data_IF_979043000577
#
_entry.id   IF_979043000577
#
_cell.length_a   1.000
_cell.length_b   1.000
_cell.length_c   1.000
_cell.angle_alpha   90.00
_cell.angle_beta   90.00
_cell.angle_gamma   90.00
#
_symmetry.space_group_name_H-M   'P 1'
#
loop_
_entity.id
_entity.type
_entity.pdbx_description
1 polymer ?
#
# COMPACT_ATOMS: atom_id res chain seq x y z
N UNK A 1 -27.47 5.50 15.78
CA UNK A 1 -27.12 6.72 15.27
C UNK A 1 -26.55 6.45 13.72
N UNK A 2 -27.50 6.78 12.78
CA UNK A 2 -27.13 6.93 11.56
C UNK A 2 -26.34 7.57 10.53
N UNK A 3 -24.92 7.13 10.36
CA UNK A 3 -24.21 8.20 10.02
C UNK A 3 -24.64 7.90 8.50
N UNK A 4 -25.37 8.54 7.22
CA UNK A 4 -25.16 8.14 6.37
C UNK A 4 -24.51 8.87 5.35
N UNK A 5 -23.00 8.51 4.51
CA UNK A 5 -21.83 9.10 3.70
C UNK A 5 -22.55 9.67 2.47
N UNK A 6 -23.11 11.02 2.62
CA UNK A 6 -23.71 11.31 1.11
C UNK A 6 -22.25 11.53 0.76
N UNK A 7 -22.50 10.72 -0.41
CA UNK A 7 -21.99 11.62 -2.05
C UNK A 7 -21.80 12.78 -2.79
N UNK A 8 -20.92 13.56 -2.62
CA UNK A 8 -21.36 14.99 -3.35
C UNK A 8 -21.17 14.55 -4.67
N UNK A 9 -22.14 15.07 -5.46
CA UNK A 9 -22.72 15.05 -7.14
C UNK A 9 -21.23 16.32 -7.88
N UNK A 10 -20.62 15.84 -9.16
CA UNK A 10 -20.12 16.79 -9.45
C UNK A 10 -20.34 18.53 -9.96
N UNK A 11 -19.55 19.53 -9.24
CA UNK A 11 -19.80 20.66 -10.16
C UNK A 11 -20.39 20.83 -11.58
N UNK A 12 -21.61 20.46 -11.75
CA UNK A 12 -22.28 21.36 -13.25
C UNK A 12 -23.10 22.14 -12.34
N UNK A 13 -23.09 23.38 -11.61
CA UNK A 13 -24.11 24.23 -10.93
C UNK A 13 -23.44 25.58 -11.29
N UNK A 14 -22.57 26.04 -11.44
CA UNK A 14 -22.12 27.27 -11.76
C UNK A 14 -22.76 28.63 -12.91
N UNK A 15 -23.04 27.71 -14.02
CA UNK A 15 -24.12 28.92 -14.58
C UNK A 15 -25.47 28.66 -14.05
N UNK A 16 -25.91 27.33 -13.55
CA UNK A 16 -27.43 27.64 -12.78
C UNK A 16 -27.40 28.46 -11.69
N UNK A 17 -26.37 28.44 -10.70
CA UNK A 17 -26.55 29.51 -9.76
C UNK A 17 -26.62 30.74 -10.06
N UNK A 18 -25.73 31.49 -11.21
CA UNK A 18 -25.45 32.55 -11.70
C UNK A 18 -26.63 32.72 -12.17
N UNK A 19 -27.28 32.20 -13.19
CA UNK A 19 -28.64 32.44 -13.33
C UNK A 19 -29.82 32.57 -12.08
N UNK A 20 -29.84 32.04 -10.94
CA UNK A 20 -30.76 32.06 -10.06
C UNK A 20 -30.02 33.57 -9.39
N UNK A 21 -28.80 33.62 -9.19
CA UNK A 21 -28.63 35.18 -8.49
C UNK A 21 -29.04 36.39 -9.08
N UNK A 22 -29.03 35.85 -10.56
CA UNK A 22 -29.27 37.26 -11.40
C UNK A 22 -30.48 37.45 -11.23
N UNK A 23 -31.42 36.82 -10.96
CA UNK A 23 -32.63 36.80 -10.76
C UNK A 23 -33.03 37.48 -9.82
N UNK A 24 -32.57 37.31 -8.70
CA UNK A 24 -32.50 37.62 -6.87
C UNK A 24 -32.54 39.12 -7.23
N UNK A 25 -31.23 39.16 -8.34
CA UNK A 25 -30.45 40.91 -8.19
C UNK A 25 -31.35 41.78 -8.76
N UNK A 26 -32.05 41.12 -10.25
CA UNK A 26 -33.17 42.12 -10.91
C UNK A 26 -34.43 42.45 -10.24
N UNK A 27 -34.83 41.07 -9.09
CA UNK A 27 -36.34 41.41 -8.44
C UNK A 27 -35.50 42.69 -7.11
N UNK A 28 -34.25 42.76 -6.62
CA UNK A 28 -33.82 43.85 -5.98
C UNK A 28 -34.01 45.07 -6.42
N UNK A 29 -33.64 44.93 -7.95
CA UNK A 29 -33.35 46.38 -8.26
C UNK A 29 -35.20 46.83 -8.79
N UNK A 30 -35.57 46.12 -8.56
CA UNK A 30 -37.32 47.13 -8.70
C UNK A 30 -38.12 46.06 -9.75
N UNK A 31 -37.40 45.17 -10.98
CA UNK A 31 -37.77 44.95 -12.15
C UNK A 31 -39.16 43.64 -11.61
N UNK A 32 -40.14 43.45 -12.41
CA UNK A 32 -41.24 42.63 -11.95
C UNK A 32 -40.60 41.76 -12.58
N UNK A 33 -41.49 40.28 -12.08
CA UNK A 33 -40.97 38.97 -12.23
C UNK A 33 -41.03 38.96 -13.79
N UNK A 34 -41.66 39.95 -14.57
CA UNK A 34 -42.05 39.59 -15.95
C UNK A 34 -41.06 40.29 -17.14
N UNK A 35 -40.43 41.17 -16.28
CA UNK A 35 -39.38 41.43 -16.85
C UNK A 35 -37.69 41.06 -16.99
N UNK A 36 -37.21 40.65 -15.58
CA UNK A 36 -36.35 39.17 -14.90
C UNK A 36 -36.56 38.08 -15.72
N UNK A 37 -37.85 37.79 -15.90
CA UNK A 37 -38.22 35.99 -16.79
C UNK A 37 -37.82 36.63 -18.48
N UNK A 38 -37.79 38.30 -18.67
CA UNK A 38 -37.58 38.08 -20.67
C UNK A 38 -36.08 38.13 -20.10
N UNK A 39 -35.25 39.08 -19.48
CA UNK A 39 -33.99 39.06 -19.39
C UNK A 39 -32.88 37.68 -19.35
N UNK A 40 -33.57 37.23 -18.52
CA UNK A 40 -32.58 35.59 -18.17
C UNK A 40 -33.48 34.87 -18.99
N UNK A 41 -34.27 34.84 -19.74
CA UNK A 41 -34.64 33.83 -21.01
C UNK A 41 -35.17 32.57 -20.10
N UNK A 42 -36.14 32.91 -19.02
CA UNK A 42 -37.02 31.91 -18.04
C UNK A 42 -38.18 31.91 -18.23
N UNK A 43 -38.97 31.21 -17.89
CA UNK A 43 -40.53 31.15 -17.10
C UNK A 43 -40.40 32.12 -15.99
N UNK A 44 -41.76 33.16 -16.28
CA UNK A 44 -41.91 33.99 -15.23
C UNK A 44 -42.29 33.34 -13.73
N UNK A 45 -43.18 32.12 -13.59
CA UNK A 45 -42.91 31.24 -12.70
C UNK A 45 -41.61 30.96 -12.32
N UNK A 46 -40.60 30.59 -12.84
CA UNK A 46 -39.10 30.03 -12.64
C UNK A 46 -38.66 31.53 -11.62
N UNK A 47 -39.18 33.05 -12.28
CA UNK A 47 -38.60 33.84 -11.23
C UNK A 47 -39.11 34.04 -9.53
N UNK A 48 -40.87 33.55 -9.82
CA UNK A 48 -41.09 33.48 -8.69
C UNK A 48 -40.95 31.97 -7.74
N UNK A 49 -40.23 31.22 -8.61
CA UNK A 49 -39.79 30.34 -7.63
C UNK A 49 -38.82 30.50 -6.46
N UNK A 50 -37.51 31.29 -7.66
CA UNK A 50 -36.47 31.01 -6.92
C UNK A 50 -36.18 32.97 -5.98
N UNK A 51 -37.15 33.54 -6.32
CA UNK A 51 -37.15 34.84 -5.45
C UNK A 51 -37.80 34.12 -3.99
N UNK A 52 -38.94 33.16 -3.67
CA UNK A 52 -39.35 32.74 -3.36
C UNK A 52 -38.72 31.88 -2.22
N UNK A 53 -37.67 31.05 -2.32
CA UNK A 53 -36.79 30.13 -2.06
C UNK A 53 -36.00 31.25 -1.57
N UNK A 54 -35.22 31.96 -1.92
CA UNK A 54 -34.20 33.09 -1.30
C UNK A 54 -34.71 34.07 -0.53
N UNK A 55 -36.42 34.66 -0.34
CA UNK A 55 -36.82 34.87 0.85
C UNK A 55 -36.62 34.15 2.38
N UNK A 56 -37.42 32.93 1.84
CA UNK A 56 -37.24 31.98 3.26
C UNK A 56 -35.96 31.32 3.27
N UNK A 57 -34.57 31.29 2.22
CA UNK A 57 -33.34 30.50 2.58
C UNK A 57 -32.22 31.19 2.62
N UNK A 58 -32.12 32.66 2.04
CA UNK A 58 -31.21 33.51 1.65
C UNK A 58 -30.38 32.40 0.03
N UNK A 59 -29.12 32.66 0.46
CA UNK A 59 -28.24 31.95 -0.35
C UNK A 59 -28.53 30.20 -0.36
N UNK A 60 -28.71 29.87 0.59
CA UNK A 60 -28.64 28.26 0.77
C UNK A 60 -30.29 27.81 -0.49
N UNK A 61 -31.26 28.86 0.09
CA UNK A 61 -32.53 28.77 -0.91
C UNK A 61 -32.06 28.50 -2.60
N UNK A 62 -30.73 29.33 -3.22
CA UNK A 62 -30.93 29.32 -4.29
C UNK A 62 -29.62 27.74 -5.21
N UNK A 63 -29.18 26.94 -4.05
CA UNK A 63 -28.66 25.65 -4.38
C UNK A 63 -29.28 24.78 -4.57
N UNK A 64 -29.05 23.66 -5.69
CA UNK A 64 -29.95 22.31 -6.25
C UNK A 64 -30.20 21.88 -4.82
N UNK A 65 -31.25 21.17 -4.53
CA UNK A 65 -32.05 20.65 -3.52
C UNK A 65 -31.20 19.06 -4.01
N UNK A 66 -30.34 17.96 -2.74
CA UNK A 66 -30.75 17.16 -3.30
C UNK A 66 -31.44 16.49 -4.12
N UNK A 67 -31.50 15.88 -5.48
CA UNK A 67 -32.33 15.25 -6.34
C UNK A 67 -32.70 13.92 -5.71
N UNK A 68 -33.79 13.54 -5.42
CA UNK A 68 -33.98 11.98 -5.27
C UNK A 68 -33.66 11.01 -5.90
N UNK A 69 -32.40 10.25 -5.34
CA UNK A 69 -31.56 9.36 -6.33
C UNK A 69 -32.99 8.25 -6.53
N UNK A 70 -32.17 6.96 -7.66
CA UNK A 70 -32.84 5.81 -7.99
C UNK A 70 -33.24 5.54 -6.56
N UNK A 71 -34.18 4.81 -6.48
CA UNK A 71 -34.41 3.63 -4.85
C UNK A 71 -33.32 2.95 -4.99
N UNK A 72 -33.37 2.66 -3.81
CA UNK A 72 -32.18 1.98 -3.36
C UNK A 72 -32.70 0.38 -3.68
N UNK A 73 -32.51 -0.36 -4.79
CA UNK A 73 -32.61 -1.70 -5.08
C UNK A 73 -31.98 -2.68 -4.29
N UNK A 74 -31.01 -2.78 -3.48
CA UNK A 74 -30.32 -3.72 -2.74
C UNK A 74 -30.34 -3.01 -1.06
N UNK A 75 -30.78 -4.29 -0.62
CA UNK A 75 -31.18 -4.28 0.88
C UNK A 75 -30.09 -3.97 1.71
N UNK A 76 -29.86 -3.71 2.70
CA UNK A 76 -28.55 -3.78 4.01
C UNK A 76 -28.64 -5.23 3.88
N UNK A 77 -29.38 -6.12 4.33
CA UNK A 77 -29.26 -7.57 4.38
C UNK A 77 -28.73 -8.52 3.28
N UNK A 78 -28.52 -7.75 2.16
CA UNK A 78 -28.40 -8.46 1.07
C UNK A 78 -26.57 -7.73 0.77
N UNK A 79 -26.34 -6.72 1.71
CA UNK A 79 -25.05 -6.07 1.80
C UNK A 79 -24.23 -6.84 2.72
N UNK A 80 -24.34 -6.90 3.60
CA UNK A 80 -24.61 -7.99 5.15
C UNK A 80 -24.01 -9.09 4.43
N UNK A 81 -24.94 -10.50 3.90
CA UNK A 81 -24.79 -11.51 3.38
C UNK A 81 -23.34 -11.63 2.80
N UNK A 82 -23.28 -10.62 1.51
CA UNK A 82 -22.41 -10.13 0.88
C UNK A 82 -20.38 -10.27 1.44
N UNK A 83 -20.74 -9.29 2.46
CA UNK A 83 -19.75 -8.73 3.50
C UNK A 83 -19.17 -10.13 4.51
N UNK A 84 -20.16 -10.76 4.89
CA UNK A 84 -20.06 -11.91 6.13
C UNK A 84 -19.46 -13.06 5.12
N UNK A 85 -19.77 -13.35 3.53
CA UNK A 85 -19.22 -14.59 2.54
C UNK A 85 -17.77 -14.00 2.00
N UNK A 86 -17.51 -12.82 2.31
CA UNK A 86 -16.57 -12.25 1.83
C UNK A 86 -15.47 -12.53 3.18
N UNK A 87 -15.63 -12.29 4.55
CA UNK A 87 -14.64 -12.50 5.35
C UNK A 87 -14.23 -13.49 5.97
N UNK A 88 -15.41 -14.76 5.55
CA UNK A 88 -15.97 -15.89 6.52
C UNK A 88 -15.35 -17.32 5.31
N UNK A 89 -15.81 -17.04 3.88
CA UNK A 89 -15.65 -18.15 3.55
C UNK A 89 -14.73 -18.57 2.41
N UNK A 90 -14.34 -18.65 1.49
CA UNK A 90 -13.45 -18.96 0.49
C UNK A 90 -14.56 -19.81 -0.39
N UNK A 91 -14.19 -19.29 -1.52
CA UNK A 91 -14.59 -19.86 -3.06
C UNK A 91 -14.46 -21.44 -3.43
N UNK A 92 -15.10 -22.26 -3.83
CA UNK A 92 -15.04 -23.30 -4.45
C UNK A 92 -13.55 -23.89 -5.30
N UNK A 93 -12.59 -23.84 -5.47
CA UNK A 93 -11.63 -24.20 -6.20
C UNK A 93 -10.55 -22.89 -6.29
N UNK A 94 -10.92 -21.91 -5.43
CA UNK A 94 -10.12 -20.64 -5.79
C UNK A 94 -9.65 -20.41 -4.39
N UNK A 95 -8.46 -19.41 -4.24
CA UNK A 95 -7.76 -19.28 -2.99
C UNK A 95 -8.56 -18.11 -2.80
N UNK A 96 -9.43 -17.22 -3.41
CA UNK A 96 -9.97 -16.07 -2.99
C UNK A 96 -10.97 -15.60 -3.93
N UNK A 97 -12.13 -14.61 -3.69
CA UNK A 97 -13.26 -14.67 -3.72
C UNK A 97 -13.03 -13.78 -5.39
N UNK A 98 -13.25 -13.51 -6.35
CA UNK A 98 -13.83 -12.71 -7.83
C UNK A 98 -14.66 -12.15 -7.83
N UNK A 99 -14.95 -11.06 -8.11
CA UNK A 99 -16.19 -10.44 -8.00
C UNK A 99 -17.27 -11.37 -9.21
N UNK A 100 -16.53 -11.94 -10.20
CA UNK A 100 -17.36 -13.12 -10.64
C UNK A 100 -17.96 -14.19 -9.69
N UNK A 101 -16.90 -15.04 -8.98
CA UNK A 101 -17.70 -15.91 -8.18
C UNK A 101 -18.16 -15.39 -7.13
N UNK A 102 -18.41 -14.01 -6.04
CA UNK A 102 -18.99 -13.56 -5.51
C UNK A 102 -20.36 -12.93 -5.58
N UNK A 103 -20.37 -12.36 -7.44
CA UNK A 103 -22.05 -12.46 -8.00
C UNK A 103 -22.72 -13.76 -7.74
N UNK A 104 -22.10 -14.86 -8.68
CA UNK A 104 -22.21 -15.94 -8.16
C UNK A 104 -23.01 -16.68 -7.68
N UNK A 105 -22.52 -16.33 -6.03
CA UNK A 105 -23.09 -17.07 -4.81
C UNK A 105 -24.17 -16.03 -4.28
N UNK A 106 -24.03 -14.55 -4.45
CA UNK A 106 -24.81 -13.30 -3.78
C UNK A 106 -26.70 -13.00 -4.62
N UNK A 107 -26.32 -13.63 -6.21
CA UNK A 107 -26.55 -13.08 -7.09
C UNK A 107 -26.74 -11.72 -7.51
N UNK A 108 -25.98 -10.89 -7.02
CA UNK A 108 -25.45 -9.22 -7.00
C UNK A 108 -24.80 -9.78 -8.57
N UNK A 109 -24.99 -8.27 -8.93
CA UNK A 109 -24.44 -7.78 -10.16
C UNK A 109 -22.57 -7.67 -10.07
N UNK A 110 -21.58 -8.49 -10.66
CA UNK A 110 -19.93 -8.23 -10.42
C UNK A 110 -19.81 -6.15 -10.08
N UNK A 111 -20.53 -5.17 -10.66
CA UNK A 111 -20.35 -4.11 -10.20
C UNK A 111 -21.09 -3.72 -9.17
N UNK A 112 -22.01 -4.20 -8.82
CA UNK A 112 -22.43 -4.22 -7.32
C UNK A 112 -21.43 -4.65 -6.28
N UNK A 113 -20.98 -5.86 -6.86
CA UNK A 113 -20.16 -6.62 -5.65
C UNK A 113 -18.68 -5.78 -5.49
N UNK A 114 -18.44 -5.19 -6.60
CA UNK A 114 -17.26 -4.41 -6.36
C UNK A 114 -17.71 -2.80 -5.81
N UNK A 115 -18.46 -2.38 -6.35
CA UNK A 115 -19.09 -1.17 -5.52
C UNK A 115 -19.23 -1.59 -3.97
N UNK A 116 -19.85 -2.56 -3.27
CA UNK A 116 -19.55 -2.83 -1.97
C UNK A 116 -18.03 -3.04 -0.96
N UNK A 117 -17.56 -4.11 -1.89
CA UNK A 117 -15.73 -3.75 -1.79
C UNK A 117 -15.25 -2.91 -1.76
N UNK A 118 -15.39 -2.12 -2.29
CA UNK A 118 -15.15 -0.67 -2.13
C UNK A 118 -15.25 0.12 -1.06
N UNK A 119 -16.43 0.39 -1.03
CA UNK A 119 -17.28 1.36 0.33
C UNK A 119 -16.43 0.59 1.32
N UNK A 120 -16.32 -0.29 1.83
CA UNK A 120 -16.00 -1.14 3.04
C UNK A 120 -14.83 -1.67 2.84
N UNK A 121 -13.94 -0.94 1.87
CA UNK A 121 -12.60 -1.56 1.74
C UNK A 121 -11.97 -3.33 1.58
N UNK A 122 -13.11 -3.55 1.18
CA UNK A 122 -12.64 -4.88 1.31
C UNK A 122 -11.94 -5.27 0.00
N UNK A 123 -10.38 -6.00 0.50
CA UNK A 123 -9.77 -6.39 -0.90
C UNK A 123 -9.63 -8.29 -0.78
N UNK A 124 -10.17 -9.13 -1.09
CA UNK A 124 -10.09 -10.66 -0.97
C UNK A 124 -8.94 -10.92 -1.26
N UNK A 125 -8.13 -10.53 -2.37
CA UNK A 125 -6.83 -11.65 -2.96
C UNK A 125 -5.58 -10.34 -1.90
N UNK A 126 -6.04 -9.68 -1.64
CA UNK A 126 -4.59 -9.23 -0.16
C UNK A 126 -4.74 -9.86 0.81
N UNK A 127 -3.43 -10.40 1.16
CA UNK A 127 -3.03 -11.19 2.09
C UNK A 127 -2.11 -10.82 2.84
N UNK A 128 -2.74 -9.85 4.54
CA UNK A 128 -0.93 -9.56 5.32
C UNK A 128 -0.79 -10.17 5.94
N UNK A 129 0.46 -11.20 6.38
CA UNK A 129 1.17 -11.55 7.00
C UNK A 129 1.48 -10.94 8.16
N UNK A 130 1.31 -11.45 9.14
CA UNK A 130 1.93 -10.49 10.62
C UNK A 130 2.75 -12.18 11.04
N UNK A 131 4.03 -11.70 12.36
CA UNK A 131 4.84 -12.66 13.08
C UNK A 131 4.75 -12.07 14.47
N UNK A 132 3.64 -13.16 15.03
CA UNK A 132 4.44 -12.79 16.46
C UNK A 132 5.45 -13.39 17.10
N UNK A 133 6.87 -12.60 17.78
CA UNK A 133 7.41 -13.50 18.05
C UNK A 133 7.38 -14.00 19.55
N UNK A 134 7.73 -15.39 20.12
CA UNK A 134 7.48 -15.41 21.49
C UNK A 134 8.51 -15.77 21.88
N UNK A 135 9.67 -15.10 21.77
CA UNK A 135 10.91 -14.74 22.33
C UNK A 135 10.85 -14.32 23.78
N UNK A 136 11.60 -15.24 24.92
CA UNK A 136 11.14 -14.86 26.34
C UNK A 136 11.79 -13.30 25.98
N UNK A 137 12.83 -13.29 25.20
CA UNK A 137 14.55 -11.78 25.38
C UNK A 137 13.69 -10.80 24.40
N UNK A 138 12.23 -10.62 23.64
CA UNK A 138 11.35 -10.64 22.58
C UNK A 138 12.00 -8.02 22.73
N UNK A 139 11.61 -8.30 23.73
CA UNK A 139 11.53 -6.28 24.66
C UNK A 139 13.16 -6.20 24.74
N UNK A 140 13.90 -6.66 25.06
CA UNK A 140 15.22 -6.58 25.23
C UNK A 140 15.75 -6.61 24.35
N UNK A 141 15.58 -7.91 22.78
CA UNK A 141 16.36 -7.52 21.76
C UNK A 141 15.89 -6.58 20.92
N UNK A 142 14.55 -6.21 21.10
CA UNK A 142 13.70 -5.45 20.27
C UNK A 142 14.51 -3.51 20.67
N UNK A 143 14.89 -3.45 21.91
CA UNK A 143 15.66 -2.83 22.27
C UNK A 143 17.06 -2.36 21.47
N UNK A 144 17.40 -3.40 21.73
CA UNK A 144 19.05 -3.25 21.66
C UNK A 144 19.20 -3.47 20.21
N UNK A 145 18.50 -3.56 18.68
CA UNK A 145 18.25 -3.39 17.95
C UNK A 145 17.60 -1.52 17.60
N UNK A 146 16.41 -1.47 17.89
CA UNK A 146 16.05 -0.37 17.61
C UNK A 146 17.36 0.86 18.51
N UNK A 147 17.87 0.39 19.22
CA UNK A 147 18.88 1.36 20.35
C UNK A 147 19.88 1.55 19.02
N UNK A 148 20.40 0.53 18.48
CA UNK A 148 21.28 0.90 17.48
C UNK A 148 20.99 1.39 15.80
N UNK A 149 19.41 1.91 16.18
CA UNK A 149 19.29 2.55 14.75
C UNK A 149 18.95 3.89 15.39
N UNK A 150 18.30 4.06 16.30
CA UNK A 150 17.96 5.49 16.81
C UNK A 150 19.56 6.18 16.96
N UNK A 151 20.08 5.42 18.15
CA UNK A 151 21.33 6.40 19.15
C UNK A 151 22.57 5.50 19.08
N UNK A 152 23.18 5.32 18.21
CA UNK A 152 24.12 4.24 17.76
C UNK A 152 25.58 4.68 18.92
N UNK A 153 26.12 3.59 19.62
CA UNK A 153 27.76 3.72 20.29
C UNK A 153 28.46 4.82 19.70
N UNK A 154 29.01 5.78 19.99
CA UNK A 154 30.34 6.51 19.62
C UNK A 154 31.30 5.57 19.15
N UNK A 155 31.33 6.33 17.70
CA UNK A 155 32.76 5.15 16.79
C UNK A 155 31.76 3.76 16.30
N UNK A 156 30.75 3.86 16.25
CA UNK A 156 30.17 2.63 15.85
C UNK A 156 30.05 2.66 14.52
N UNK A 157 30.50 1.32 13.75
CA UNK A 157 29.24 1.07 12.14
C UNK A 157 28.35 0.10 12.48
N UNK A 158 27.20 0.70 12.29
CA UNK A 158 26.26 -0.47 12.70
C UNK A 158 25.70 -1.07 11.40
N UNK A 159 26.17 -2.43 10.73
CA UNK A 159 25.64 -3.36 10.12
C UNK A 159 24.54 -4.36 9.55
N UNK A 160 23.33 -3.88 8.67
CA UNK A 160 22.59 -4.95 8.78
C UNK A 160 22.92 -6.24 7.87
N UNK A 161 22.80 -7.25 8.45
CA UNK A 161 23.74 -8.58 7.69
C UNK A 161 22.80 -9.48 6.83
N UNK A 162 22.16 -9.67 5.83
CA UNK A 162 21.37 -10.66 5.47
C UNK A 162 21.69 -11.33 4.39
N UNK A 163 21.40 -12.64 3.84
CA UNK A 163 21.59 -13.50 2.87
C UNK A 163 20.55 -13.72 2.47
N UNK A 164 21.19 -13.86 0.69
CA UNK A 164 20.07 -14.75 -0.18
C UNK A 164 20.38 -15.65 -0.37
N UNK A 165 20.26 -17.00 -0.18
CA UNK A 165 20.53 -18.24 -0.55
C UNK A 165 20.38 -18.57 -1.58
N UNK A 166 20.37 -19.83 -2.17
CA UNK A 166 20.05 -20.45 -3.55
C UNK A 166 19.59 -19.52 -5.12
N UNK A 167 20.13 -18.37 -5.10
CA UNK A 167 19.87 -17.76 -6.05
C UNK A 167 20.33 -18.34 -7.56
N UNK A 168 19.58 -18.59 -8.33
CA UNK A 168 19.71 -19.04 -9.65
C UNK A 168 20.13 -17.92 -10.39
N UNK A 169 21.49 -18.29 -10.78
CA UNK A 169 22.21 -18.01 -12.34
C UNK A 169 21.55 -18.07 -13.57
N UNK A 170 20.73 -17.82 -13.54
CA UNK A 170 20.06 -17.67 -14.94
C UNK A 170 20.12 -16.78 -16.28
N UNK A 171 20.43 -17.29 -17.40
CA UNK A 171 20.68 -16.22 -18.85
C UNK A 171 19.21 -16.62 -19.48
N UNK A 172 19.01 -15.38 -20.18
CA UNK A 172 17.75 -15.95 -21.56
C UNK A 172 18.89 -16.51 -22.73
N UNK A 173 18.62 -17.35 -23.26
CA UNK A 173 18.84 -17.84 -24.34
C UNK A 173 18.75 -17.07 -25.56
N UNK A 174 18.09 -16.02 -25.84
CA UNK A 174 18.07 -14.78 -26.71
C UNK A 174 17.71 -13.34 -26.06
N UNK A 175 18.08 -12.12 -26.90
CA UNK A 175 17.78 -11.01 -25.87
C UNK A 175 16.40 -10.59 -25.63
N UNK A 176 15.53 -9.99 -24.70
CA UNK A 176 14.34 -9.65 -24.43
C UNK A 176 14.06 -8.63 -25.62
N UNK A 177 13.14 -8.89 -26.35
CA UNK A 177 12.21 -7.95 -27.51
C UNK A 177 11.63 -7.13 -26.40
N UNK A 178 11.96 -5.62 -26.37
CA UNK A 178 11.13 -4.67 -25.25
C UNK A 178 9.46 -4.65 -25.99
N UNK A 179 8.82 -4.63 -25.15
CA UNK A 179 7.64 -3.97 -25.99
C UNK A 179 6.74 -2.98 -26.64
N UNK A 180 5.76 -3.09 -27.60
CA UNK A 180 5.35 -2.46 -28.27
C UNK A 180 3.80 -2.50 -28.58
N UNK A 181 3.45 -0.52 -28.93
CA UNK A 181 1.78 -0.70 -28.89
C UNK A 181 1.34 -1.74 -29.83
N UNK A 182 0.36 -2.87 -29.31
CA UNK A 182 -0.02 -3.64 -29.81
C UNK A 182 0.86 -5.43 -29.73
N UNK A 183 2.29 -5.79 -29.13
CA UNK A 183 2.78 -5.98 -29.47
C UNK A 183 3.41 -6.35 -27.79
N UNK A 184 3.24 -7.16 -26.72
CA UNK A 184 3.31 -7.43 -25.91
C UNK A 184 5.66 -7.91 -25.92
N UNK A 185 5.57 -7.41 -24.53
CA UNK A 185 7.29 -8.17 -24.93
C UNK A 185 7.54 -9.58 -25.09
N UNK A 186 8.47 -9.94 -25.96
CA UNK A 186 8.91 -11.54 -26.44
C UNK A 186 10.37 -11.37 -25.49
N UNK A 187 10.10 -12.64 -24.53
CA UNK A 187 10.90 -13.55 -24.00
C UNK A 187 11.11 -14.96 -24.44
N UNK A 188 12.27 -15.16 -24.23
CA UNK A 188 12.46 -16.72 -24.74
C UNK A 188 12.29 -17.97 -23.84
N UNK A 189 11.73 -18.97 -23.45
CA UNK A 189 10.96 -19.43 -22.79
C UNK A 189 11.57 -20.46 -21.95
N UNK A 190 12.67 -20.88 -22.64
CA UNK A 190 14.03 -21.44 -22.41
C UNK A 190 14.91 -20.72 -21.57
N UNK A 191 16.26 -20.89 -20.77
CA UNK A 191 16.82 -20.45 -20.43
C UNK A 191 18.35 -21.03 -19.37
N UNK A 192 19.26 -20.26 -20.51
CA UNK A 192 20.48 -21.06 -19.66
C UNK A 192 20.82 -21.21 -18.26
N UNK A 193 21.38 -21.86 -17.46
CA UNK A 193 21.44 -22.69 -16.15
C UNK A 193 22.77 -22.17 -15.73
N UNK A 194 23.22 -21.71 -15.02
CA UNK A 194 25.18 -21.35 -14.65
C UNK A 194 24.77 -22.02 -13.21
N UNK A 195 24.31 -22.41 -12.66
CA UNK A 195 24.04 -23.43 -11.31
C UNK A 195 23.38 -22.17 -10.42
N UNK A 196 23.74 -21.94 -9.24
CA UNK A 196 23.01 -21.87 -7.94
C UNK A 196 23.98 -20.91 -7.14
N UNK A 197 23.90 -19.79 -6.41
CA UNK A 197 24.90 -18.99 -6.10
C UNK A 197 24.58 -18.23 -4.56
N UNK A 198 24.62 -17.61 -3.93
CA UNK A 198 24.81 -17.18 -2.62
C UNK A 198 25.23 -15.65 -2.34
N UNK A 199 24.23 -14.61 -2.14
CA UNK A 199 24.70 -13.23 -1.60
C UNK A 199 24.83 -13.34 -0.06
N UNK A 200 25.96 -13.09 0.23
CA UNK A 200 26.21 -12.12 1.82
C UNK A 200 26.03 -11.07 1.71
N UNK A 201 25.53 -9.66 2.03
CA UNK A 201 25.25 -8.66 2.01
C UNK A 201 25.09 -8.15 3.85
N UNK A 202 26.14 -6.90 4.04
CA UNK A 202 25.55 -6.36 5.42
C UNK A 202 25.90 -4.79 4.37
N UNK A 203 24.16 -4.20 4.84
CA UNK A 203 24.20 -2.71 4.86
C UNK A 203 24.38 -1.76 5.88
N UNK A 204 24.83 -0.94 5.46
CA UNK A 204 25.61 0.39 6.27
C UNK A 204 24.04 1.15 6.50
N UNK A 205 23.60 1.05 7.88
CA UNK A 205 21.98 2.55 8.54
C UNK A 205 22.49 3.31 8.21
N UNK A 206 23.75 3.94 8.37
CA UNK A 206 24.10 5.88 8.39
C UNK A 206 24.43 5.71 7.22
N UNK A 207 24.79 5.25 5.88
CA UNK A 207 25.04 5.52 4.41
C UNK A 207 24.19 5.16 3.45
N UNK A 208 24.08 3.83 4.10
CA UNK A 208 23.13 2.73 2.51
C UNK A 208 24.08 2.11 1.79
N UNK A 209 25.47 2.35 1.89
CA UNK A 209 26.32 1.15 1.36
C UNK A 209 26.45 0.18 1.73
N UNK A 210 26.12 -0.87 1.01
CA UNK A 210 26.16 -2.08 0.59
C UNK A 210 27.34 -3.64 0.18
N UNK A 211 27.83 -3.76 1.31
CA UNK A 211 29.36 -4.55 1.17
C UNK A 211 28.38 -6.35 1.05
N UNK A 212 29.05 -6.43 0.10
CA UNK A 212 28.40 -7.81 -0.36
C UNK A 212 29.84 -9.02 -0.89
N UNK A 213 28.98 -10.42 -0.58
CA UNK A 213 30.26 -10.90 -1.32
C UNK A 213 29.56 -12.55 -1.98
N UNK A 214 29.59 -12.76 -3.08
CA UNK A 214 29.12 -14.17 -4.06
C UNK A 214 29.71 -15.34 -3.38
N UNK A 215 29.28 -16.33 -2.78
CA UNK A 215 29.64 -17.67 -2.70
C UNK A 215 28.98 -19.19 -3.42
N UNK A 216 29.47 -20.09 -3.75
CA UNK A 216 28.88 -21.13 -4.29
C UNK A 216 28.15 -21.83 -3.38
N UNK A 217 28.88 -22.00 -2.08
CA UNK A 217 27.81 -22.94 -1.04
C UNK A 217 27.27 -21.49 0.03
N UNK A 218 26.51 -22.19 1.12
CA UNK A 218 25.80 -20.82 2.22
C UNK A 218 26.27 -22.10 3.38
N UNK A 219 27.26 -21.64 3.81
CA UNK A 219 27.77 -22.48 5.15
C UNK A 219 28.31 -21.42 6.08
N UNK A 220 28.74 -21.97 7.30
CA UNK A 220 29.26 -21.14 8.35
C UNK A 220 30.88 -20.40 7.76
N UNK A 221 31.48 -21.06 7.09
CA UNK A 221 32.66 -21.08 6.73
C UNK A 221 33.06 -19.76 5.65
N UNK A 222 31.62 -20.24 4.44
CA UNK A 222 31.77 -18.65 3.76
C UNK A 222 30.81 -17.57 4.27
N UNK A 223 30.21 -17.70 5.20
CA UNK A 223 29.76 -16.45 6.75
C UNK A 223 31.10 -15.93 7.04
N UNK A 224 31.95 -16.68 7.84
CA UNK A 224 33.04 -16.73 7.97
C UNK A 224 34.27 -15.58 7.15
N UNK A 225 34.31 -15.95 5.77
CA UNK A 225 34.75 -15.85 4.84
C UNK A 225 34.41 -13.90 4.64
N UNK A 226 33.50 -14.13 4.63
CA UNK A 226 32.36 -12.46 4.70
C UNK A 226 32.99 -11.55 5.76
N UNK A 227 32.61 -12.21 6.86
CA UNK A 227 33.26 -11.48 7.84
C UNK A 227 34.65 -10.99 7.92
N UNK A 228 35.88 -11.75 7.72
CA UNK A 228 36.98 -11.38 7.32
C UNK A 228 36.68 -10.56 5.80
N UNK A 229 36.07 -10.51 4.94
CA UNK A 229 36.20 -9.41 4.36
C UNK A 229 35.72 -8.25 4.55
N UNK A 230 34.77 -8.22 5.04
CA UNK A 230 34.18 -6.85 6.12
C UNK A 230 35.27 -6.36 6.76
N UNK A 231 36.40 -7.00 8.01
CA UNK A 231 37.04 -6.67 8.58
C UNK A 231 38.27 -6.12 7.81
N UNK A 232 38.45 -6.27 6.51
CA UNK A 232 39.82 -5.94 5.97
C UNK A 232 39.44 -4.54 5.25
N UNK A 233 37.99 -4.40 5.20
CA UNK A 233 37.29 -3.15 3.98
C UNK A 233 36.49 -1.98 5.17
N UNK A 234 35.77 -2.27 6.38
CA UNK A 234 35.71 -1.41 7.07
C UNK A 234 36.35 -0.47 7.71
N UNK A 235 36.31 1.25 8.27
CA UNK A 235 37.68 1.13 8.85
C UNK A 235 38.20 0.39 10.41
N UNK A 236 39.43 0.53 10.27
CA UNK A 236 39.55 -0.13 11.30
C UNK A 236 39.61 0.12 13.10
N UNK A 237 38.99 1.69 13.02
CA UNK A 237 39.17 2.31 14.60
C UNK A 237 37.51 2.44 15.22
N UNK A 238 36.74 1.98 14.31
CA UNK A 238 35.21 1.70 14.54
C UNK A 238 35.42 0.41 15.45
N UNK A 239 33.84 0.44 16.06
CA UNK A 239 33.63 -0.97 16.45
C UNK A 239 32.39 -1.27 15.59
N UNK A 240 32.31 -2.58 15.27
CA UNK A 240 31.66 -3.03 14.19
C UNK A 240 30.14 -4.11 15.07
N UNK A 241 28.90 -3.51 14.94
CA UNK A 241 27.79 -4.07 15.30
C UNK A 241 26.57 -4.44 14.08
N UNK A 242 26.63 -5.75 13.70
CA UNK A 242 25.87 -7.04 13.26
C UNK A 242 24.70 -6.75 13.64
N UNK A 243 23.45 -6.62 12.70
CA UNK A 243 22.40 -6.89 13.07
C UNK A 243 21.91 -8.23 11.83
N UNK A 244 22.06 -9.56 12.94
CA UNK A 244 21.51 -10.74 11.92
C UNK A 244 19.93 -10.93 12.15
N UNK A 245 19.75 -11.95 11.76
CA UNK A 245 18.99 -12.82 11.59
C UNK A 245 19.20 -13.90 12.73
N UNK A 246 18.52 -14.60 13.75
CA UNK A 246 18.61 -15.83 14.22
C UNK A 246 19.54 -17.17 13.20
N UNK A 247 19.55 -17.50 12.25
CA UNK A 247 19.99 -17.93 11.18
C UNK A 247 21.36 -19.30 11.97
N UNK A 248 21.14 -20.18 11.90
CA UNK A 248 22.25 -21.23 12.63
C UNK A 248 23.48 -20.94 12.69
N UNK A 249 24.12 -20.78 11.10
CA UNK A 249 25.40 -20.46 10.75
C UNK A 249 26.15 -19.40 11.58
N UNK A 250 25.17 -18.71 12.03
CA UNK A 250 25.95 -17.01 13.29
C UNK A 250 26.65 -17.67 14.09
N UNK A 251 25.81 -18.80 14.77
CA UNK A 251 25.98 -19.26 15.70
C UNK A 251 26.61 -20.58 15.87
N UNK A 252 27.24 -20.86 14.76
CA UNK A 252 28.33 -21.81 14.97
C UNK A 252 29.63 -21.87 15.08
N UNK A 253 30.06 -22.84 15.71
CA UNK A 253 31.18 -22.66 17.00
C UNK A 253 32.78 -22.26 15.95
N UNK A 254 32.94 -22.30 14.35
CA UNK A 254 33.30 -21.48 13.71
C UNK A 254 33.39 -19.87 13.89
N UNK A 255 32.65 -19.15 13.46
CA UNK A 255 31.87 -18.25 13.78
C UNK A 255 32.19 -18.04 14.89
N UNK A 256 31.23 -18.21 16.04
CA UNK A 256 31.72 -18.09 17.60
C UNK A 256 33.61 -17.79 17.82
N UNK A 257 33.91 -18.61 17.09
CA UNK A 257 35.78 -18.80 17.52
C UNK A 257 36.36 -17.39 16.66
N UNK A 258 35.72 -17.05 15.73
CA UNK A 258 36.24 -15.87 14.89
C UNK A 258 36.18 -14.75 15.99
N UNK A 259 34.81 -14.51 16.55
CA UNK A 259 34.12 -13.35 16.99
C UNK A 259 34.94 -13.29 18.12
N UNK A 260 35.40 -14.15 19.03
CA UNK A 260 36.13 -13.88 20.30
C UNK A 260 37.54 -13.73 19.94
N UNK A 261 38.17 -13.78 18.99
CA UNK A 261 39.51 -13.48 18.38
C UNK A 261 38.97 -11.45 17.31
N UNK A 262 38.30 -11.15 17.65
CA UNK A 262 37.87 -10.13 16.55
C UNK A 262 37.10 -9.30 17.87
N UNK A 263 36.99 -8.82 18.85
CA UNK A 263 36.58 -8.14 19.81
C UNK A 263 35.40 -6.89 19.47
N UNK A 264 36.01 -6.18 18.61
CA UNK A 264 35.68 -4.86 17.89
C UNK A 264 34.32 -5.48 17.13
N UNK A 265 33.97 -6.82 16.75
CA UNK A 265 32.52 -6.99 16.43
C UNK A 265 31.51 -7.75 16.81
N UNK A 266 30.47 -7.17 17.76
CA UNK A 266 29.61 -6.95 18.48
C UNK A 266 28.13 -8.11 17.35
N UNK A 267 27.75 -8.79 17.77
CA UNK A 267 26.28 -9.71 16.85
C UNK A 267 25.20 -9.37 18.19
N UNK A 268 24.08 -8.90 17.20
CA UNK A 268 22.73 -8.31 17.27
C UNK A 268 21.65 -9.31 16.78
N UNK A 269 20.50 -9.53 17.43
CA UNK A 269 20.29 -11.12 16.66
C UNK A 269 18.59 -10.62 16.91
N UNK A 270 17.98 -10.17 15.93
CA UNK A 270 16.37 -10.20 15.69
C UNK A 270 15.75 -11.11 16.53
N UNK A 271 14.30 -10.17 17.38
CA UNK A 271 13.50 -11.07 18.26
C UNK A 271 12.99 -12.42 17.43
N UNK A 272 12.79 -13.97 17.86
CA UNK A 272 12.44 -14.53 17.20
C UNK A 272 10.92 -15.12 16.94
#
# INVERSE_FOLDING_TARGET
MTSTTRSQPPSKSSQALAQRCRIVLGCAAGKSNKEVAADEGVWPQTVGKWRGRFLEARLEGLADEPRPGAPRKITDEAVEQLIVATLERQPKGATHWSRSSMAAETGLSKSTVGRIWKSFGLKPHQVDTFKISNDPQFVDKVRDVVGLYLDPPEKALVLCVDEKSQIQALDRSAPVLPMMPGMPERRTHDYVRHGITTLFAALDVATGEVYGSIHRRHRAIEFKKFLTKLDNTVPADLDVHLICDNYSTHKSPTVTKWLAAHPRFHMHFTPT
#
